data_IF_210538966997
#
_entry.id   IF_210538966997
#
_cell.length_a   1.000
_cell.length_b   1.000
_cell.length_c   1.000
_cell.angle_alpha   90.00
_cell.angle_beta   90.00
_cell.angle_gamma   90.00
#
_symmetry.space_group_name_H-M   'P 1'
#
loop_
_entity.id
_entity.type
_entity.pdbx_description
1 polymer ?
#
# COMPACT_ATOMS: atom_id res chain seq x y z
N UNK A 1 6.65 -0.55 5.40
CA UNK A 1 5.20 -0.81 6.19
C UNK A 1 4.75 0.01 7.57
N UNK A 2 5.28 0.66 8.30
CA UNK A 2 4.80 1.83 9.57
C UNK A 2 3.41 2.43 8.78
N UNK A 3 3.59 3.17 7.16
CA UNK A 3 2.60 3.90 6.56
C UNK A 3 1.20 2.88 6.65
N UNK A 4 1.01 1.67 6.47
CA UNK A 4 0.26 0.72 6.26
C UNK A 4 -0.58 0.65 7.13
N UNK A 5 0.10 0.31 8.33
CA UNK A 5 -0.48 -0.03 9.68
C UNK A 5 -1.07 1.40 10.37
N UNK A 6 -0.16 2.66 10.08
CA UNK A 6 -1.06 3.89 10.33
C UNK A 6 -2.59 3.30 9.58
N UNK A 7 -2.18 3.71 8.44
CA UNK A 7 -3.67 3.36 7.38
C UNK A 7 -4.93 2.30 7.91
N UNK A 8 -4.32 1.76 8.43
CA UNK A 8 -5.51 0.11 8.67
C UNK A 8 -5.68 0.81 10.22
N UNK A 9 -5.27 1.26 11.09
CA UNK A 9 -5.56 1.92 12.61
C UNK A 9 -6.84 2.99 12.41
N UNK A 10 -6.09 3.95 11.28
CA UNK A 10 -7.01 4.76 10.97
C UNK A 10 -8.73 4.60 10.12
N UNK A 11 -8.14 3.08 9.39
CA UNK A 11 -9.50 2.72 8.74
C UNK A 11 -10.46 2.22 10.01
N UNK A 12 -10.05 1.59 11.09
CA UNK A 12 -10.18 1.08 12.19
C UNK A 12 -11.00 1.71 13.10
N UNK A 13 -10.74 3.39 13.43
CA UNK A 13 -10.60 3.80 14.58
C UNK A 13 -11.73 4.48 13.59
N UNK A 14 -11.99 5.35 12.78
CA UNK A 14 -12.70 5.92 11.77
C UNK A 14 -14.30 4.97 11.83
N UNK A 15 -14.07 3.65 11.58
CA UNK A 15 -14.87 3.03 11.42
C UNK A 15 -15.38 2.53 12.57
N UNK A 16 -14.78 2.72 13.82
CA UNK A 16 -15.80 2.77 14.93
C UNK A 16 -16.23 3.51 15.97
N UNK A 17 -15.56 5.06 15.30
CA UNK A 17 -15.88 6.40 15.45
C UNK A 17 -17.29 6.41 15.38
N UNK A 18 -17.86 5.75 13.83
CA UNK A 18 -18.53 6.08 12.80
C UNK A 18 -19.60 4.82 13.34
N UNK A 19 -19.78 4.09 13.63
CA UNK A 19 -20.39 3.12 14.89
C UNK A 19 -20.75 3.05 16.44
N UNK A 20 -19.44 3.59 16.79
CA UNK A 20 -20.17 3.77 18.27
C UNK A 20 -21.08 5.06 18.27
N UNK A 21 -22.73 4.38 18.15
CA UNK A 21 -23.78 5.03 19.04
C UNK A 21 -23.16 5.53 20.18
N UNK A 22 -23.09 6.59 20.46
CA UNK A 22 -22.71 7.44 21.96
C UNK A 22 -24.01 7.21 22.61
N UNK A 23 -24.21 6.69 23.08
CA UNK A 23 -25.05 6.10 24.19
C UNK A 23 -24.69 7.75 24.73
N UNK A 24 -26.31 8.65 24.40
CA UNK A 24 -26.38 9.95 24.99
C UNK A 24 -26.08 10.23 26.65
N UNK A 25 -25.19 10.35 27.16
CA UNK A 25 -25.20 10.34 28.49
C UNK A 25 -26.17 11.40 28.83
N UNK A 26 -27.31 11.12 29.35
CA UNK A 26 -28.47 12.19 30.03
C UNK A 26 -28.26 12.84 30.28
N UNK A 27 -27.62 13.63 30.14
CA UNK A 27 -26.97 15.38 30.98
C UNK A 27 -28.07 15.39 32.02
N UNK A 28 -28.07 14.89 33.24
CA UNK A 28 -28.91 15.23 34.34
C UNK A 28 -28.56 16.62 34.51
N UNK A 29 -30.14 17.80 34.05
CA UNK A 29 -30.01 18.51 34.16
C UNK A 29 -30.16 19.90 32.88
N UNK A 30 -29.65 19.24 31.83
CA UNK A 30 -29.54 20.08 30.70
C UNK A 30 -30.80 19.64 29.80
N UNK A 31 -31.77 20.90 29.74
CA UNK A 31 -33.19 20.45 28.04
C UNK A 31 -32.76 19.75 26.84
N UNK A 32 -32.33 18.68 26.36
CA UNK A 32 -31.75 17.95 25.28
C UNK A 32 -32.74 18.49 24.19
N UNK A 33 -32.02 19.33 23.61
CA UNK A 33 -32.69 20.20 22.53
C UNK A 33 -32.68 19.26 21.09
N UNK A 34 -33.02 18.60 20.32
CA UNK A 34 -32.74 18.02 19.23
C UNK A 34 -31.50 18.50 18.13
N UNK A 35 -31.10 19.81 18.20
CA UNK A 35 -29.67 20.42 18.02
C UNK A 35 -28.55 20.02 18.56
N UNK A 36 -28.66 18.96 20.31
CA UNK A 36 -27.62 18.90 20.27
C UNK A 36 -27.51 16.81 20.32
N UNK A 37 -28.62 16.35 20.48
CA UNK A 37 -28.17 15.08 19.35
C UNK A 37 -27.78 14.45 18.22
N UNK A 38 -28.48 15.48 17.38
CA UNK A 38 -27.59 15.30 15.81
C UNK A 38 -26.74 16.11 15.72
N UNK A 39 -25.66 17.32 16.41
CA UNK A 39 -24.90 17.66 16.07
C UNK A 39 -23.45 16.63 16.60
N UNK A 40 -23.95 15.82 18.14
CA UNK A 40 -22.72 14.41 18.51
C UNK A 40 -23.16 13.60 17.58
N UNK A 41 -24.25 12.87 16.41
CA UNK A 41 -24.27 12.07 15.55
C UNK A 41 -23.92 12.50 14.18
N UNK A 42 -23.67 13.70 14.16
CA UNK A 42 -23.44 14.04 13.00
C UNK A 42 -21.73 14.27 12.55
N UNK A 43 -21.34 14.83 13.82
CA UNK A 43 -19.78 14.89 14.76
C UNK A 43 -19.03 13.86 14.50
N UNK A 44 -19.54 12.91 15.19
CA UNK A 44 -18.70 11.51 15.20
C UNK A 44 -18.89 10.82 13.74
N UNK A 45 -19.75 11.12 13.10
CA UNK A 45 -19.93 10.19 11.81
C UNK A 45 -19.16 11.19 10.44
N UNK A 46 -19.02 12.45 10.44
CA UNK A 46 -18.01 13.20 9.66
C UNK A 46 -16.81 13.24 10.09
N UNK A 47 -16.26 12.83 11.67
CA UNK A 47 -14.96 12.42 12.02
C UNK A 47 -14.26 11.38 11.75
N UNK A 48 -15.28 10.03 12.05
CA UNK A 48 -14.95 9.07 11.40
C UNK A 48 -15.10 8.83 9.84
N UNK A 49 -15.80 9.63 9.27
CA UNK A 49 -15.81 9.75 7.87
C UNK A 49 -14.11 10.17 7.15
N UNK A 50 -13.80 11.45 8.14
CA UNK A 50 -12.22 11.86 7.76
C UNK A 50 -11.59 10.88 7.96
N UNK A 51 -10.96 10.13 9.07
CA UNK A 51 -10.41 9.12 9.18
C UNK A 51 -10.53 7.88 8.40
N UNK A 52 -11.26 7.21 8.13
CA UNK A 52 -11.72 6.29 6.87
C UNK A 52 -11.19 6.85 5.68
N UNK A 53 -10.91 8.17 5.11
CA UNK A 53 -10.21 8.57 3.90
C UNK A 53 -9.19 8.83 4.03
N UNK A 54 -8.65 9.11 5.26
CA UNK A 54 -6.92 9.43 5.53
C UNK A 54 -6.71 8.30 5.35
N UNK A 55 -7.13 6.51 6.01
CA UNK A 55 -6.24 5.73 6.47
C UNK A 55 -6.80 5.16 4.95
N UNK A 56 -7.24 5.15 4.20
CA UNK A 56 -7.41 5.26 2.61
C UNK A 56 -6.49 5.83 1.71
N UNK A 57 -5.90 6.78 2.18
CA UNK A 57 -5.24 7.35 1.47
C UNK A 57 -4.12 7.40 1.91
N UNK A 58 -3.11 7.00 2.98
CA UNK A 58 -2.29 6.04 3.15
C UNK A 58 -2.37 4.82 2.56
N UNK A 59 -3.27 4.22 2.21
CA UNK A 59 -2.83 2.70 1.63
C UNK A 59 -2.57 2.85 0.34
N UNK A 60 -3.49 4.34 -0.29
CA UNK A 60 -3.11 4.55 -1.63
C UNK A 60 -2.03 4.50 -1.89
N UNK A 61 -1.36 5.65 -1.24
CA UNK A 61 0.11 5.87 -1.26
C UNK A 61 1.13 4.73 -1.10
N UNK A 62 1.08 3.95 -0.84
CA UNK A 62 1.92 2.51 -1.02
C UNK A 62 1.52 1.62 -1.94
N UNK A 63 0.30 1.80 -2.87
CA UNK A 63 0.16 1.18 -4.03
C UNK A 63 0.80 1.56 -5.26
N UNK A 64 1.58 2.39 -5.34
CA UNK A 64 2.41 3.06 -6.79
C UNK A 64 3.73 3.11 -6.68
N UNK A 65 4.51 3.13 -7.72
CA UNK A 65 5.83 2.91 -8.20
C UNK A 65 6.08 3.63 -9.22
N UNK A 66 7.19 5.06 -9.23
CA UNK A 66 7.85 5.71 -10.19
C UNK A 66 8.95 5.24 -10.87
N UNK A 67 9.48 4.61 -11.72
CA UNK A 67 10.53 3.97 -11.96
C UNK A 67 10.84 5.35 -13.05
N UNK A 68 12.24 5.51 -13.31
CA UNK A 68 12.89 6.81 -13.51
C UNK A 68 13.42 6.47 -15.55
N UNK A 69 13.08 7.57 -16.13
CA UNK A 69 13.46 7.23 -17.81
C UNK A 69 14.64 6.21 -18.11
N UNK A 70 15.39 6.30 -17.34
CA UNK A 70 16.82 5.71 -17.54
C UNK A 70 16.94 4.46 -16.86
N UNK A 71 15.83 4.13 -16.05
CA UNK A 71 16.11 2.97 -15.01
C UNK A 71 15.02 1.76 -15.64
N UNK A 72 14.83 0.28 -14.94
CA UNK A 72 14.26 -0.30 -15.06
C UNK A 72 14.03 -0.66 -13.33
N UNK A 73 12.54 -1.23 -12.93
CA UNK A 73 12.67 -1.67 -11.98
C UNK A 73 12.24 -3.10 -11.34
N UNK A 74 13.30 -3.79 -10.29
CA UNK A 74 13.34 -5.31 -10.03
C UNK A 74 12.50 -5.15 -9.13
N UNK A 75 11.84 -6.38 -9.07
CA UNK A 75 10.40 -7.05 -8.10
C UNK A 75 11.17 -7.95 -7.40
N UNK A 76 11.05 -7.70 -5.96
CA UNK A 76 11.33 -8.36 -4.93
C UNK A 76 10.03 -8.82 -3.91
N UNK A 77 9.67 -10.05 -4.11
CA UNK A 77 8.36 -10.14 -3.33
C UNK A 77 8.52 -10.81 -2.00
N UNK A 78 8.30 -10.31 -0.92
CA UNK A 78 8.96 -10.01 0.89
C UNK A 78 7.52 -10.70 1.20
N UNK A 79 6.28 -10.79 1.03
CA UNK A 79 5.19 -10.89 2.04
C UNK A 79 4.37 -11.75 0.99
N UNK A 80 3.61 -12.65 1.93
CA UNK A 80 1.96 -12.74 1.25
C UNK A 80 2.42 -13.71 -0.10
N UNK A 81 3.54 -15.11 -0.11
CA UNK A 81 3.59 -15.48 -1.00
C UNK A 81 4.46 -17.07 -0.38
N UNK A 82 4.30 -17.87 -0.74
CA UNK A 82 5.10 -19.46 -0.45
C UNK A 82 6.87 -19.17 -0.78
N UNK A 83 7.59 -19.88 -0.38
CA UNK A 83 8.69 -19.74 0.20
C UNK A 83 9.53 -20.18 -1.33
N UNK A 84 10.90 -19.53 -1.69
CA UNK A 84 11.33 -20.00 -2.81
C UNK A 84 11.95 -21.09 -2.54
N UNK A 85 11.78 -22.38 -3.81
CA UNK A 85 12.59 -23.52 -3.47
C UNK A 85 14.05 -23.15 -3.26
N UNK A 86 14.39 -24.26 -2.69
CA UNK A 86 16.12 -24.38 -2.78
C UNK A 86 16.55 -24.89 -4.09
N UNK A 87 18.12 -23.82 -4.15
CA UNK A 87 18.39 -24.30 -5.99
C UNK A 87 17.82 -23.04 -6.59
N UNK A 88 16.85 -22.02 -6.15
CA UNK A 88 16.60 -21.53 -7.28
C UNK A 88 16.84 -19.51 -7.02
N UNK A 89 16.72 -18.86 -7.88
CA UNK A 89 17.12 -17.49 -7.40
C UNK A 89 16.32 -16.50 -8.13
N UNK A 90 15.38 -17.25 -9.37
CA UNK A 90 14.14 -16.25 -9.75
C UNK A 90 12.77 -17.14 -9.07
N UNK A 91 11.98 -16.48 -8.68
CA UNK A 91 10.44 -16.66 -7.94
C UNK A 91 9.54 -16.71 -9.25
N UNK A 92 8.78 -18.07 -9.17
CA UNK A 92 7.64 -18.16 -10.00
C UNK A 92 6.29 -17.08 -9.31
N UNK A 93 5.24 -16.72 -9.84
CA UNK A 93 3.99 -16.23 -9.00
C UNK A 93 3.33 -17.25 -8.37
N UNK A 94 3.91 -16.21 -7.53
CA UNK A 94 3.14 -16.82 -5.67
C UNK A 94 3.99 -17.33 -4.92
N UNK A 95 5.64 -16.95 -5.54
CA UNK A 95 6.94 -16.87 -4.83
C UNK A 95 7.40 -15.87 -3.87
N UNK A 96 7.98 -15.91 -3.26
CA UNK A 96 8.71 -15.29 -2.63
C UNK A 96 10.50 -14.93 -2.96
N UNK A 97 10.73 -14.13 -3.13
CA UNK A 97 12.24 -13.85 -3.87
C UNK A 97 12.35 -12.59 -5.27
N UNK A 98 13.23 -12.61 -5.84
CA UNK A 98 13.23 -11.97 -6.95
C UNK A 98 12.62 -12.03 -7.85
N UNK A 99 11.49 -11.67 -8.40
CA UNK A 99 10.40 -12.01 -9.95
C UNK A 99 11.54 -11.72 -11.04
N UNK A 100 10.61 -12.87 -12.24
CA UNK A 100 11.20 -12.38 -13.08
C UNK A 100 10.29 -11.32 -14.10
N UNK A 101 9.25 -10.60 -13.63
CA UNK A 101 8.73 -9.74 -13.87
C UNK A 101 9.53 -8.64 -13.78
N UNK A 102 9.73 -7.54 -14.38
CA UNK A 102 10.47 -6.19 -14.65
C UNK A 102 9.38 -5.26 -14.41
N UNK A 103 9.44 -3.81 -14.10
CA UNK A 103 9.05 -2.78 -14.30
C UNK A 103 9.34 -1.71 -15.21
N UNK A 104 8.96 -1.41 -16.31
CA UNK A 104 9.69 -0.83 -17.25
C UNK A 104 9.55 0.91 -16.91
N UNK A 105 10.21 2.17 -17.45
CA UNK A 105 9.94 3.21 -17.08
C UNK A 105 8.60 3.69 -16.91
N UNK A 106 8.11 4.73 -16.20
CA UNK A 106 7.33 5.30 -15.54
C UNK A 106 6.45 4.82 -14.12
N UNK A 107 5.09 5.11 -14.26
CA UNK A 107 3.92 5.28 -13.43
C UNK A 107 3.38 3.59 -12.96
N UNK A 108 3.72 2.97 -12.64
CA UNK A 108 3.07 1.48 -12.13
C UNK A 108 2.32 2.09 -10.94
N UNK A 109 0.59 1.43 -10.97
CA UNK A 109 0.14 1.24 -9.88
C UNK A 109 -0.04 -0.67 -9.61
N UNK A 110 -0.05 -0.67 -8.23
CA UNK A 110 -0.71 -2.37 -7.97
C UNK A 110 -1.14 -2.24 -6.66
N UNK A 111 -2.06 -2.21 -5.86
CA UNK A 111 -2.19 -2.50 -4.65
C UNK A 111 -1.84 -3.27 -3.78
N UNK A 112 -0.96 -2.21 -2.68
CA UNK A 112 -0.12 -2.48 -1.65
C UNK A 112 1.25 -2.73 -2.27
N UNK A 113 1.62 -2.27 -3.41
CA UNK A 113 2.78 -2.63 -3.83
C UNK A 113 4.08 -2.43 -3.03
N UNK A 114 4.49 -1.17 -2.40
CA UNK A 114 5.49 -1.16 -2.04
C UNK A 114 5.54 -1.81 -0.71
N UNK A 115 4.64 -2.67 -0.22
CA UNK A 115 4.45 -3.19 1.10
C UNK A 115 4.59 -5.13 0.61
N UNK A 116 4.19 -5.51 -0.47
CA UNK A 116 4.32 -6.43 -0.89
C UNK A 116 5.91 -6.70 -1.30
N UNK A 117 6.28 -6.01 -2.10
CA UNK A 117 7.48 -6.27 -2.89
C UNK A 117 8.58 -5.07 -2.38
N UNK A 118 9.49 -5.30 -2.81
CA UNK A 118 10.68 -4.45 -2.72
C UNK A 118 11.02 -3.84 -4.18
N UNK A 119 11.11 -3.06 -4.30
CA UNK A 119 11.20 -2.44 -5.99
C UNK A 119 13.02 -1.55 -5.56
N UNK A 120 14.03 -2.36 -6.31
CA UNK A 120 15.31 -1.81 -6.75
C UNK A 120 15.15 -1.28 -7.97
N UNK A 121 15.70 -0.12 -8.34
CA UNK A 121 16.01 0.66 -9.56
C UNK A 121 17.17 0.29 -9.91
N UNK A 122 17.55 -0.40 -11.21
CA UNK A 122 19.22 -0.31 -12.16
C UNK A 122 19.02 0.38 -13.20
N UNK A 123 20.25 0.73 -13.63
CA UNK A 123 20.46 1.87 -14.82
C UNK A 123 20.51 0.58 -16.02
N UNK A 124 19.71 1.47 -16.81
CA UNK A 124 19.73 0.42 -18.20
C UNK A 124 20.98 0.23 -19.10
N UNK A 125 20.74 -0.60 -19.04
CA UNK A 125 22.41 -1.40 -20.04
C UNK A 125 21.76 -0.74 -21.77
N UNK A 126 22.70 -0.55 -22.28
CA UNK A 126 22.70 0.43 -23.37
C UNK A 126 23.96 -0.13 -24.37
N UNK A 127 23.72 -1.44 -25.61
CA UNK A 127 25.03 -1.42 -26.18
C UNK A 127 24.86 -0.83 -27.15
N UNK A 128 26.07 -0.09 -27.26
CA UNK A 128 26.32 0.85 -28.54
C UNK A 128 26.89 0.32 -29.46
N UNK A 129 26.61 1.04 -30.99
CA UNK A 129 26.52 0.51 -32.19
C UNK A 129 28.22 0.13 -32.51
N UNK A 130 28.07 -1.01 -33.28
CA UNK A 130 29.39 -2.12 -33.49
C UNK A 130 29.67 -2.90 -31.99
N UNK A 131 28.91 -3.09 -31.04
CA UNK A 131 29.34 -3.83 -29.92
C UNK A 131 28.33 -5.03 -30.13
N UNK A 132 28.55 -6.09 -29.06
CA UNK A 132 27.21 -6.96 -28.97
C UNK A 132 27.27 -7.27 -27.62
N UNK A 133 26.18 -7.26 -27.23
CA UNK A 133 25.78 -8.40 -25.99
C UNK A 133 26.14 -9.55 -25.58
N UNK A 134 26.48 -9.74 -24.41
CA UNK A 134 25.95 -11.51 -24.32
C UNK A 134 25.56 -11.36 -22.60
N UNK A 135 24.52 -11.81 -22.94
CA UNK A 135 23.58 -12.32 -21.75
C UNK A 135 24.32 -13.95 -21.03
N UNK A 136 24.22 -13.82 -19.91
CA UNK A 136 24.83 -15.32 -19.31
C UNK A 136 23.45 -15.13 -17.93
N UNK A 137 23.10 -16.40 -17.91
CA UNK A 137 22.01 -16.67 -16.65
C UNK A 137 22.65 -17.76 -15.70
N UNK A 138 22.46 -17.62 -14.71
CA UNK A 138 22.52 -19.17 -13.51
C UNK A 138 21.23 -19.60 -13.40
N UNK A 139 20.04 -18.82 -13.40
CA UNK A 139 18.66 -19.31 -13.48
C UNK A 139 17.73 -18.74 -14.31
N UNK A 140 16.75 -19.77 -15.29
CA UNK A 140 16.26 -18.75 -16.37
C UNK A 140 16.56 -17.48 -17.35
#
# INVERSE_FOLDING_TARGET
MFPVLIGFVFILVGLQAMFRRRAVTASTGGQMTMANMVSGLLGNFVFGLVLVLLGLLFLASTSFVLISADRVGHLKRVYMASDLPPGRIIALPGQKGPQAEVLGPGFHFRPLLNVLFDVEQYDIVQVPEGFYGQVTTQDG
#
